data_IF_761463883553
#
_entry.id   IF_761463883553
#
_cell.length_a   1.000
_cell.length_b   1.000
_cell.length_c   1.000
_cell.angle_alpha   90.00
_cell.angle_beta   90.00
_cell.angle_gamma   90.00
#
_symmetry.space_group_name_H-M   'P 1'
#
loop_
_entity.id
_entity.type
_entity.pdbx_description
1 polymer ?
#
# COMPACT_ATOMS: atom_id res chain seq x y z
N UNK A 1 -23.93 9.73 27.40
CA UNK A 1 -23.92 8.95 26.23
C UNK A 1 -22.39 9.83 25.33
N UNK A 2 -21.15 9.41 25.99
CA UNK A 2 -19.86 10.28 25.52
C UNK A 2 -19.15 9.44 24.68
N UNK A 3 -18.82 7.66 25.30
CA UNK A 3 -18.29 6.43 25.07
C UNK A 3 -18.14 6.23 23.38
N UNK A 4 -19.63 6.35 22.85
CA UNK A 4 -19.67 6.07 21.63
C UNK A 4 -18.81 6.80 20.47
N UNK A 5 -18.91 8.33 20.81
CA UNK A 5 -18.08 9.85 19.77
C UNK A 5 -16.60 9.00 20.00
N UNK A 6 -16.07 8.85 21.02
CA UNK A 6 -14.72 8.24 21.17
C UNK A 6 -14.32 6.93 20.26
N UNK A 7 -14.78 5.51 20.51
CA UNK A 7 -15.13 4.99 19.57
C UNK A 7 -14.81 5.16 18.01
N UNK A 8 -15.85 5.90 18.09
CA UNK A 8 -15.96 6.02 16.58
C UNK A 8 -14.56 7.13 16.39
N UNK A 9 -14.15 7.83 16.74
CA UNK A 9 -13.34 8.65 16.61
C UNK A 9 -11.93 8.06 16.40
N UNK A 10 -11.51 6.91 17.44
CA UNK A 10 -10.67 6.21 17.33
C UNK A 10 -10.15 4.92 16.26
N UNK A 11 -11.68 4.49 15.79
CA UNK A 11 -11.73 3.49 14.63
C UNK A 11 -11.64 3.98 13.04
N UNK A 12 -11.55 5.77 13.11
CA UNK A 12 -11.43 6.27 12.11
C UNK A 12 -10.13 7.02 12.41
N UNK A 13 -9.22 7.20 13.36
CA UNK A 13 -7.60 7.13 13.39
C UNK A 13 -7.07 5.66 12.74
N UNK A 14 -7.54 4.57 13.35
CA UNK A 14 -6.95 3.39 12.51
C UNK A 14 -7.11 3.39 11.42
N UNK A 15 -8.39 3.65 10.88
CA UNK A 15 -8.44 3.18 9.23
C UNK A 15 -7.66 4.08 8.49
N UNK A 16 -7.42 6.05 9.33
CA UNK A 16 -6.16 6.68 8.13
C UNK A 16 -5.20 5.89 8.40
N UNK A 17 -5.08 5.71 9.60
CA UNK A 17 -3.14 5.18 9.71
C UNK A 17 -2.93 3.76 8.64
N UNK A 18 -3.98 2.45 8.94
CA UNK A 18 -3.68 1.56 7.50
C UNK A 18 -4.17 2.19 6.18
N UNK A 19 -4.40 3.65 6.17
CA UNK A 19 -4.75 4.22 4.61
C UNK A 19 -3.34 4.57 4.10
N UNK A 20 -2.75 5.40 5.29
CA UNK A 20 -1.47 5.79 5.17
C UNK A 20 -0.69 4.83 4.72
N UNK A 21 -0.41 3.94 5.56
CA UNK A 21 0.15 2.36 5.22
C UNK A 21 0.14 1.90 4.03
N UNK A 22 -1.12 1.91 3.44
CA UNK A 22 -1.30 1.32 2.16
C UNK A 22 -0.74 2.32 0.87
N UNK A 23 -0.44 3.57 1.04
CA UNK A 23 -0.73 4.78 0.22
C UNK A 23 1.01 4.86 0.70
N UNK A 24 1.81 4.32 1.06
CA UNK A 24 3.21 4.28 1.69
C UNK A 24 3.53 3.04 0.93
N UNK A 25 3.12 2.22 1.03
CA UNK A 25 3.16 0.67 0.17
C UNK A 25 3.24 0.30 -0.92
N UNK A 26 2.54 1.20 -1.74
CA UNK A 26 2.47 1.31 -3.43
C UNK A 26 3.50 2.46 -3.84
N UNK A 27 3.34 3.13 -2.89
CA UNK A 27 4.46 4.60 -3.25
C UNK A 27 6.13 3.88 -3.14
N UNK A 28 6.12 3.22 -2.43
CA UNK A 28 7.40 2.73 -2.00
C UNK A 28 7.34 1.92 -3.21
N UNK A 29 6.69 0.48 -3.58
CA UNK A 29 6.55 -0.35 -4.85
C UNK A 29 7.01 0.51 -6.43
N UNK A 30 6.48 1.53 -6.13
CA UNK A 30 6.36 2.20 -7.26
C UNK A 30 7.73 3.01 -7.66
N UNK A 31 8.41 3.02 -6.49
CA UNK A 31 10.00 3.91 -6.40
C UNK A 31 11.24 2.88 -6.56
N UNK A 32 10.60 1.19 -6.31
CA UNK A 32 11.14 0.35 -6.51
C UNK A 32 11.59 -0.32 -7.70
N UNK A 33 9.96 -0.10 -8.06
CA UNK A 33 9.98 -1.10 -9.77
C UNK A 33 10.66 0.19 -10.61
N UNK A 34 9.83 1.20 -10.56
CA UNK A 34 10.27 2.21 -11.93
C UNK A 34 11.43 2.57 -11.34
N UNK A 35 12.09 3.54 -10.56
CA UNK A 35 12.97 4.17 -10.27
C UNK A 35 14.44 3.07 -10.22
N UNK A 36 14.50 2.29 -9.90
CA UNK A 36 15.20 1.28 -8.91
C UNK A 36 15.18 0.56 -10.16
N UNK A 37 14.17 -0.21 -10.13
CA UNK A 37 13.65 -1.44 -11.11
C UNK A 37 13.94 -1.51 -12.95
N UNK A 38 13.71 0.07 -13.07
CA UNK A 38 14.11 0.87 -15.10
C UNK A 38 12.80 0.46 -15.56
N UNK A 39 11.88 -0.23 -14.60
CA UNK A 39 10.20 0.01 -15.29
C UNK A 39 8.89 0.46 -14.54
N UNK A 40 7.95 0.64 -15.52
CA UNK A 40 6.85 1.71 -15.28
C UNK A 40 6.76 1.57 -14.30
N UNK A 41 6.27 2.69 -13.04
CA UNK A 41 6.06 2.95 -11.89
C UNK A 41 4.60 2.32 -11.98
N UNK A 42 3.89 2.76 -12.76
CA UNK A 42 2.20 2.09 -12.93
C UNK A 42 1.85 0.83 -13.17
N UNK A 43 3.19 0.06 -13.76
CA UNK A 43 2.82 -1.24 -13.53
C UNK A 43 2.68 -2.11 -12.30
N UNK A 44 2.82 -1.27 -11.14
CA UNK A 44 2.35 -1.99 -10.06
C UNK A 44 1.08 -2.30 -9.72
N UNK A 45 0.62 -1.91 -10.39
CA UNK A 45 -1.20 -1.95 -10.42
C UNK A 45 -1.43 -3.64 -11.36
N UNK A 46 -0.41 -3.83 -12.23
CA UNK A 46 -0.29 -4.69 -13.28
C UNK A 46 0.03 -6.29 -11.91
N UNK A 47 -1.41 -7.30 -12.32
CA UNK A 47 -0.64 -8.57 -11.57
C UNK A 47 -0.10 -9.35 -11.94
N UNK A 48 0.51 -9.23 -13.32
CA UNK A 48 1.80 -9.46 -14.45
C UNK A 48 3.54 -9.18 -13.29
N UNK A 49 2.58 -8.29 -12.88
CA UNK A 49 4.58 -7.59 -12.06
C UNK A 49 4.85 -8.59 -11.16
N UNK A 50 3.52 -8.54 -9.96
CA UNK A 50 3.42 -9.29 -8.79
C UNK A 50 3.52 -10.71 -8.96
N UNK A 51 3.28 -11.73 -10.43
CA UNK A 51 3.03 -12.67 -10.22
C UNK A 51 4.54 -13.24 -10.74
N UNK A 52 5.51 -12.25 -11.53
CA UNK A 52 7.51 -12.27 -11.74
C UNK A 52 7.73 -11.96 -10.55
N UNK A 53 7.85 -11.12 -9.57
CA UNK A 53 8.24 -11.25 -8.66
C UNK A 53 8.01 -12.40 -7.55
N UNK A 54 6.54 -12.76 -7.52
CA UNK A 54 6.57 -14.38 -6.83
C UNK A 54 7.33 -15.49 -7.65
N UNK A 55 7.30 -15.61 -8.52
CA UNK A 55 8.00 -16.29 -9.51
C UNK A 55 9.71 -16.25 -8.93
N UNK A 56 10.08 -14.99 -8.89
CA UNK A 56 11.54 -15.09 -8.48
C UNK A 56 11.95 -15.69 -7.30
N UNK A 57 10.82 -16.08 -6.15
CA UNK A 57 10.90 -16.89 -4.86
C UNK A 57 10.46 -18.36 -4.96
N UNK A 58 10.35 -18.36 -6.01
CA UNK A 58 9.79 -20.21 -6.31
C UNK A 58 11.18 -20.55 -6.99
#
# INVERSE_FOLDING_TARGET
MSSFRYILVTLLKILVVISLVIILFVVGTMIGYGLIGNGNPMDVFDEKIWTHIMNFFK
#
